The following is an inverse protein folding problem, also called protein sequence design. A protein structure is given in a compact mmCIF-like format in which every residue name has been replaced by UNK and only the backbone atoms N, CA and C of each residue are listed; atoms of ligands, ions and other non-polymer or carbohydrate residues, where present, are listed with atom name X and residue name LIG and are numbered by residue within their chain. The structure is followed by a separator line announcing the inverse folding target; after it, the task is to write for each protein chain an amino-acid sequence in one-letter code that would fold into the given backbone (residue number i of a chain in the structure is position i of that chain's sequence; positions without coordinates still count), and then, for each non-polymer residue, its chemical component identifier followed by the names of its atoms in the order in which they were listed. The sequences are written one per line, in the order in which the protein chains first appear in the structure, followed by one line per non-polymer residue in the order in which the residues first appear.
data_IF_540460570294
#
_entry.id   IF_540460570294
#
_cell.length_a   1.000
_cell.length_b   1.000
_cell.length_c   1.000
_cell.angle_alpha   90.00
_cell.angle_beta   90.00
_cell.angle_gamma   90.00
#
_symmetry.space_group_name_H-M   'P 1'
#
loop_
_entity.id
_entity.type
_entity.pdbx_description
1 polymer ?
#
# COMPACT_ATOMS: atom_id res chain seq x y z
N UNK A 1 -32.77 6.17 -2.84
CA UNK A 1 -32.10 5.23 -2.28
C UNK A 1 -30.09 6.17 -2.63
N UNK A 2 -29.36 6.46 -2.08
CA UNK A 2 -28.14 7.32 -1.95
C UNK A 2 -27.41 6.09 -2.54
N UNK A 3 -26.90 6.41 -4.08
CA UNK A 3 -25.99 5.50 -4.58
C UNK A 3 -24.38 6.01 -4.27
N UNK A 4 -24.03 5.45 -3.29
CA UNK A 4 -22.02 5.95 -2.67
C UNK A 4 -21.39 5.30 -3.84
N UNK A 5 -20.62 6.21 -5.12
CA UNK A 5 -19.89 5.69 -6.02
C UNK A 5 -18.40 6.19 -5.31
N UNK A 6 -17.80 5.24 -4.06
CA UNK A 6 -17.02 5.49 -3.77
C UNK A 6 -15.75 4.15 -4.60
N UNK A 7 -14.99 4.89 -4.93
CA UNK A 7 -13.73 4.24 -5.57
C UNK A 7 -13.14 4.00 -4.69
N UNK A 8 -12.67 2.98 -3.94
CA UNK A 8 -12.15 3.32 -3.06
C UNK A 8 -10.33 2.61 -4.08
N UNK A 9 -9.56 3.23 -3.34
CA UNK A 9 -8.08 3.04 -3.70
C UNK A 9 -7.42 2.66 -2.59
N UNK A 10 -6.36 2.23 -2.45
CA UNK A 10 -5.13 2.21 -1.28
C UNK A 10 -4.38 3.29 -1.76
N UNK A 11 -4.52 4.71 -0.99
CA UNK A 11 -3.55 5.44 -0.33
C UNK A 11 -2.38 5.01 0.31
N UNK A 12 -1.38 4.69 -0.66
CA UNK A 12 0.18 4.38 0.42
C UNK A 12 0.87 5.56 0.68
N UNK A 13 0.88 5.66 2.08
CA UNK A 13 1.56 6.23 3.20
C UNK A 13 2.66 5.70 3.55
N UNK A 14 4.12 6.27 3.96
CA UNK A 14 4.69 6.09 4.69
C UNK A 14 5.21 6.86 5.87
N UNK A 15 5.81 5.90 7.16
CA UNK A 15 6.59 7.17 8.32
C UNK A 15 7.99 6.43 8.27
N UNK A 16 8.71 7.07 8.43
CA UNK A 16 10.13 6.45 8.90
C UNK A 16 11.07 7.38 10.31
N UNK A 17 11.35 6.64 11.04
CA UNK A 17 12.31 7.45 12.41
C UNK A 17 13.76 7.38 11.56
N UNK A 18 14.01 8.59 11.74
CA UNK A 18 15.46 8.41 11.05
C UNK A 18 16.47 8.58 12.27
N UNK A 19 16.17 8.78 13.27
CA UNK A 19 17.04 8.98 14.80
C UNK A 19 16.16 8.77 16.12
N UNK A 20 16.75 8.19 16.39
CA UNK A 20 15.70 8.26 18.19
C UNK A 20 17.55 8.12 19.17
N UNK A 21 17.26 9.22 20.07
CA UNK A 21 18.42 9.78 21.05
C UNK A 21 18.24 8.58 22.29
N UNK A 22 19.01 7.92 22.11
CA UNK A 22 19.16 6.90 23.89
C UNK A 22 20.04 6.82 25.07
N UNK A 23 19.87 9.23 24.86
CA UNK A 23 20.53 9.59 26.47
C UNK A 23 19.27 9.72 27.25
N UNK A 24 19.46 9.95 27.86
CA UNK A 24 18.35 9.59 29.17
C UNK A 24 17.95 10.93 29.75
N UNK A 25 17.19 11.04 29.81
CA UNK A 25 16.54 12.67 30.08
C UNK A 25 16.04 13.32 28.58
N UNK A 26 16.36 12.77 27.39
CA UNK A 26 15.99 13.08 25.71
C UNK A 26 15.10 12.21 25.33
N UNK A 27 14.54 11.14 25.62
CA UNK A 27 13.99 9.95 24.99
C UNK A 27 12.64 10.55 24.20
N UNK A 28 12.18 11.79 24.06
CA UNK A 28 11.57 12.26 22.94
C UNK A 28 12.32 13.00 21.97
N UNK A 29 13.69 12.72 21.81
CA UNK A 29 14.16 13.27 21.24
C UNK A 29 14.33 12.48 19.70
N UNK A 30 13.48 12.46 18.84
CA UNK A 30 13.16 11.55 17.35
C UNK A 30 13.12 12.93 16.26
N UNK A 31 13.99 12.01 15.41
CA UNK A 31 14.12 12.75 13.48
C UNK A 31 13.41 11.57 13.35
N UNK A 32 11.61 12.30 12.15
CA UNK A 32 11.03 11.25 11.82
C UNK A 32 11.07 12.25 10.41
N UNK A 33 10.33 11.75 9.48
CA UNK A 33 10.13 11.83 8.47
C UNK A 33 8.93 11.00 7.95
N UNK A 34 7.52 11.71 7.56
CA UNK A 34 6.05 11.15 7.32
C UNK A 34 5.36 11.69 6.32
N UNK A 35 4.48 11.41 5.60
CA UNK A 35 3.39 11.96 4.74
C UNK A 35 2.38 11.22 5.29
N UNK A 36 2.27 10.36 6.33
CA UNK A 36 0.93 9.40 6.85
C UNK A 36 0.06 10.55 7.54
N UNK A 37 -1.46 11.06 7.11
CA UNK A 37 -2.11 11.92 7.55
C UNK A 37 -1.45 12.81 9.35
N UNK A 38 -1.54 11.69 10.02
CA UNK A 38 -1.81 11.88 11.55
C UNK A 38 -0.77 11.87 12.09
N UNK A 39 0.54 11.92 11.11
CA UNK A 39 2.11 12.54 11.90
C UNK A 39 2.83 12.99 10.69
N UNK A 40 2.37 13.52 9.59
CA UNK A 40 2.65 14.07 8.63
C UNK A 40 3.79 15.24 8.86
N UNK A 41 5.08 15.58 8.52
CA UNK A 41 5.93 16.28 8.20
C UNK A 41 5.81 17.54 7.98
N UNK A 42 5.68 18.52 8.64
CA UNK A 42 5.01 20.26 8.18
C UNK A 42 6.28 20.64 7.40
N UNK A 43 5.70 21.47 6.54
CA UNK A 43 6.97 21.91 5.58
C UNK A 43 7.63 20.55 4.93
N UNK A 44 6.78 19.38 4.27
CA UNK A 44 7.96 18.60 3.70
C UNK A 44 7.24 18.00 2.58
N UNK A 45 7.34 18.52 1.17
CA UNK A 45 6.89 18.44 -0.27
C UNK A 45 7.42 17.83 -1.45
N UNK A 46 8.68 17.07 -0.77
CA UNK A 46 9.28 15.76 -1.58
C UNK A 46 9.00 14.66 -1.72
N UNK A 47 7.68 14.30 -0.86
CA UNK A 47 7.01 12.97 -1.61
C UNK A 47 5.63 13.09 -1.49
N UNK A 48 4.98 12.76 -2.99
CA UNK A 48 2.96 12.62 -2.77
C UNK A 48 3.05 11.32 -2.33
N UNK A 49 1.67 11.28 -1.54
CA UNK A 49 0.96 9.58 -1.49
C UNK A 49 1.11 8.69 -2.90
N UNK A 50 1.65 7.56 -3.10
CA UNK A 50 1.21 6.39 -3.60
C UNK A 50 0.31 6.19 -4.19
N UNK A 51 -0.78 5.89 -5.20
CA UNK A 51 -1.52 5.39 -5.51
C UNK A 51 -1.94 3.88 -6.10
N UNK A 52 -2.49 2.80 -5.64
CA UNK A 52 -2.58 1.48 -5.62
C UNK A 52 -4.01 1.69 -6.04
N UNK A 53 -4.06 1.47 -8.21
CA UNK A 53 -5.44 1.05 -8.52
C UNK A 53 -6.08 -0.17 -8.19
N UNK A 54 -7.70 0.31 -8.33
CA UNK A 54 -8.01 -1.68 -8.85
C UNK A 54 -8.58 -0.96 -9.82
N UNK A 55 -8.52 -2.01 -11.00
CA UNK A 55 -9.14 -1.65 -12.23
C UNK A 55 -10.84 -1.35 -12.35
N UNK A 56 -11.33 -2.16 -11.73
CA UNK A 56 -12.75 -2.27 -11.50
C UNK A 56 -13.08 -1.31 -10.14
N UNK A 57 -14.37 -0.68 -9.89
CA UNK A 57 -14.89 -0.14 -8.58
C UNK A 57 -15.48 -1.21 -7.64
N UNK A 58 -15.25 -1.38 -6.77
CA UNK A 58 -15.62 -2.58 -6.22
C UNK A 58 -16.98 -1.55 -5.08
N UNK A 59 -18.26 -2.51 -5.16
CA UNK A 59 -19.56 -2.13 -4.42
C UNK A 59 -19.33 -2.26 -2.93
N UNK A 60 -19.09 -1.74 -2.16
CA UNK A 60 -19.40 -2.03 -0.18
C UNK A 60 -20.63 -1.43 0.52
N UNK A 61 -21.32 -2.30 0.52
CA UNK A 61 -22.54 -2.22 1.09
C UNK A 61 -22.05 -1.44 2.92
N UNK A 62 -23.06 -0.95 3.70
CA UNK A 62 -23.19 -0.46 4.62
C UNK A 62 -22.61 -1.48 5.74
N UNK A 63 -21.77 -1.42 6.43
CA UNK A 63 -21.05 -2.80 7.41
C UNK A 63 -20.50 -3.36 7.31
N UNK A 64 -20.34 -3.68 5.47
CA UNK A 64 -19.32 -4.21 5.15
C UNK A 64 -18.18 -4.21 5.31
N UNK A 65 -17.03 -4.26 5.55
CA UNK A 65 -15.44 -4.35 5.60
C UNK A 65 -14.60 -4.61 4.19
N UNK A 66 -13.34 -3.63 4.01
CA UNK A 66 -12.82 -3.68 2.30
C UNK A 66 -11.21 -4.39 3.32
N UNK A 67 -11.16 -6.08 2.58
CA UNK A 67 -9.39 -6.25 3.23
C UNK A 67 -8.94 -6.28 2.15
N UNK A 68 -7.78 -5.48 2.10
CA UNK A 68 -6.54 -5.69 0.94
C UNK A 68 -5.48 -6.13 1.58
N UNK A 69 -4.94 -7.32 0.49
CA UNK A 69 -4.14 -8.17 0.65
C UNK A 69 -2.96 -7.29 -0.36
N UNK A 70 -1.62 -7.36 0.05
CA UNK A 70 -0.72 -6.90 -0.78
C UNK A 70 0.33 -7.55 -0.48
N UNK A 71 0.97 -8.16 -1.69
CA UNK A 71 2.44 -8.70 -1.65
C UNK A 71 3.69 -7.75 -2.09
N UNK A 72 4.69 -7.80 -1.42
CA UNK A 72 5.92 -7.51 -2.35
C UNK A 72 6.75 -8.34 -2.45
N UNK A 73 7.26 -8.70 -3.78
CA UNK A 73 7.34 -9.83 -4.72
C UNK A 73 9.08 -9.34 -5.01
N UNK A 74 10.13 -10.17 -5.13
CA UNK A 74 11.25 -10.21 -5.97
C UNK A 74 11.88 -11.65 -6.44
N UNK A 75 12.68 -11.33 -7.53
CA UNK A 75 13.07 -12.24 -8.00
C UNK A 75 14.83 -11.68 -8.53
N UNK A 76 15.69 -12.63 -8.44
CA UNK A 76 17.45 -12.53 -8.56
C UNK A 76 17.03 -12.84 -9.85
N UNK A 77 16.36 -12.17 -11.36
CA UNK A 77 16.96 -12.34 -12.56
C UNK A 77 17.17 -13.70 -13.24
N UNK A 78 16.13 -14.82 -12.74
CA UNK A 78 17.10 -16.01 -12.62
C UNK A 78 16.97 -16.49 -13.83
N UNK A 79 18.68 -17.55 -14.37
CA UNK A 79 18.99 -18.20 -15.31
C UNK A 79 19.47 -17.39 -16.37
N UNK A 80 19.14 -16.30 -16.52
CA UNK A 80 19.38 -15.82 -18.01
C UNK A 80 19.99 -14.24 -17.49
N UNK A 81 21.91 -14.89 -18.20
CA UNK A 81 22.64 -14.01 -17.78
C UNK A 81 22.49 -12.71 -18.52
N UNK A 82 21.70 -11.65 -17.73
CA UNK A 82 21.65 -10.17 -17.97
C UNK A 82 20.18 -9.90 -17.73
N UNK A 83 19.28 -10.66 -16.47
CA UNK A 83 18.11 -10.11 -16.84
C UNK A 83 17.58 -8.81 -15.81
N UNK A 84 19.03 -9.00 -14.58
CA UNK A 84 19.29 -8.37 -13.07
C UNK A 84 17.86 -9.00 -11.91
N UNK A 85 17.91 -8.06 -11.12
CA UNK A 85 16.97 -8.65 -10.12
C UNK A 85 15.86 -7.81 -10.28
N UNK A 86 14.41 -8.46 -9.53
CA UNK A 86 13.63 -7.12 -10.31
C UNK A 86 12.06 -7.31 -8.64
N UNK A 87 12.21 -5.86 -8.09
CA UNK A 87 10.74 -6.03 -7.62
C UNK A 87 9.90 -5.89 -8.02
N UNK A 88 9.03 -6.18 -7.02
CA UNK A 88 7.19 -5.79 -7.65
C UNK A 88 6.15 -5.98 -6.42
N UNK A 89 5.32 -5.60 -6.66
CA UNK A 89 3.92 -5.51 -6.11
C UNK A 89 3.27 -6.68 -6.57
N UNK A 90 2.11 -7.12 -5.87
CA UNK A 90 0.71 -7.42 -6.26
C UNK A 90 -0.14 -7.38 -5.28
N UNK A 91 -1.45 -6.97 -5.49
CA UNK A 91 -2.45 -6.57 -4.63
C UNK A 91 -3.39 -7.51 -5.30
N UNK A 92 -5.14 -7.39 -4.40
CA UNK A 92 -6.32 -7.48 -4.66
C UNK A 92 -6.62 -6.63 -3.31
N UNK A 93 -8.37 -6.90 -3.31
CA UNK A 93 -9.16 -6.23 -2.57
C UNK A 93 -10.53 -7.51 -2.30
N UNK A 94 -10.92 -7.50 -1.16
CA UNK A 94 -11.98 -8.13 -0.80
C UNK A 94 -13.05 -7.41 -0.07
N UNK A 95 -14.14 -7.55 -0.39
CA UNK A 95 -15.48 -7.00 0.44
C UNK A 95 -16.15 -7.89 1.51
N UNK A 96 -15.95 -7.86 2.41
CA UNK A 96 -16.18 -8.87 3.56
C UNK A 96 -17.40 -7.82 4.39
N UNK A 97 -18.94 -8.97 4.27
CA UNK A 97 -20.08 -8.45 4.79
C UNK A 97 -19.73 -8.68 6.18
N UNK A 98 -21.39 -8.27 6.99
CA UNK A 98 -21.55 -8.33 8.43
C UNK A 98 -21.15 -9.46 8.89
N UNK A 99 -21.88 -10.54 8.18
CA UNK A 99 -21.74 -12.36 8.52
C UNK A 99 -20.41 -13.02 8.29
N UNK A 100 -19.42 -12.18 7.89
CA UNK A 100 -17.62 -12.29 7.37
C UNK A 100 -17.35 -13.29 6.11
N UNK A 101 -19.02 -13.26 5.18
CA UNK A 101 -18.88 -13.78 4.06
C UNK A 101 -18.25 -12.67 2.99
N UNK A 102 -17.37 -13.33 2.27
CA UNK A 102 -16.92 -12.32 1.00
C UNK A 102 -17.99 -11.81 0.08
N UNK A 103 -18.44 -10.74 -0.53
CA UNK A 103 -19.62 -10.36 -0.84
C UNK A 103 -18.86 -10.20 -2.25
N UNK A 104 -18.17 -9.25 -2.48
CA UNK A 104 -17.30 -9.07 -3.50
C UNK A 104 -15.55 -9.00 -3.41
N UNK A 105 -14.82 -9.22 -5.33
CA UNK A 105 -14.02 -9.06 -5.08
C UNK A 105 -13.11 -8.82 -6.37
N UNK A 106 -12.01 -7.87 -6.39
CA UNK A 106 -10.95 -7.40 -7.41
C UNK A 106 -9.77 -8.45 -7.54
N UNK A 107 -10.18 -8.77 -8.87
CA UNK A 107 -8.72 -9.84 -9.67
C UNK A 107 -7.56 -9.69 -8.97
N UNK A 108 -6.66 -10.13 -9.18
CA UNK A 108 -4.88 -10.20 -8.21
C UNK A 108 -4.10 -8.85 -9.66
N UNK A 109 -3.86 -8.19 -8.93
CA UNK A 109 -3.55 -6.99 -9.89
C UNK A 109 -1.84 -7.25 -10.05
N UNK A 110 -1.13 -6.53 -11.26
CA UNK A 110 -0.05 -6.86 -11.49
C UNK A 110 1.00 -8.42 -11.16
N UNK A 111 0.21 -9.55 -11.17
CA UNK A 111 0.77 -10.82 -11.41
C UNK A 111 2.08 -11.31 -11.89
N UNK A 112 3.19 -11.33 -11.29
CA UNK A 112 4.51 -11.47 -11.93
C UNK A 112 5.45 -10.34 -12.70
N UNK A 113 5.11 -9.01 -11.51
CA UNK A 113 5.12 -7.52 -12.13
C UNK A 113 5.18 -7.63 -13.24
N UNK A 114 4.29 -8.09 -14.52
CA UNK A 114 4.01 -8.02 -15.92
C UNK A 114 3.74 -6.40 -16.45
N UNK A 115 2.90 -5.59 -15.45
CA UNK A 115 2.69 -4.54 -15.72
C UNK A 115 3.80 -3.23 -15.00
N UNK A 116 4.07 -3.58 -13.52
CA UNK A 116 5.45 -3.13 -13.34
C UNK A 116 5.62 -3.77 -12.02
N UNK A 117 7.35 -3.79 -12.11
CA UNK A 117 8.53 -3.91 -11.46
C UNK A 117 9.82 -2.80 -11.49
N UNK A 118 10.46 -2.78 -9.99
CA UNK A 118 11.50 -2.09 -10.39
C UNK A 118 12.74 -2.23 -10.31
N UNK A 119 13.47 -2.52 -11.34
CA UNK A 119 14.98 -3.35 -11.90
C UNK A 119 16.55 -2.78 -10.57
N UNK A 120 16.78 -3.67 -10.06
CA UNK A 120 18.01 -3.60 -9.08
C UNK A 120 18.85 -3.47 -9.98
#
# INVERSE_FOLDING_TARGET
GVVFNCSFCCKGTFHSTLYQSPLPGNEGSNSVISIAPTTFSVGMFSWFPVYFPLREALHVPSGASVVCSMWRKADNGGGDVGSGGRVWYEWCAEIVGEDDRVIGASHLHNPGGRSYHVRL
#
